data_IF_892899327755
#
_entry.id   IF_892899327755
#
_cell.length_a   1.000
_cell.length_b   1.000
_cell.length_c   1.000
_cell.angle_alpha   90.00
_cell.angle_beta   90.00
_cell.angle_gamma   90.00
#
_symmetry.space_group_name_H-M   'P 1'
#
loop_
_entity.id
_entity.type
_entity.pdbx_description
1 polymer ?
#
# COMPACT_ATOMS: atom_id res chain seq x y z
N UNK A 1 -60.15 -8.87 -15.32
CA UNK A 1 -58.83 -9.55 -15.71
C UNK A 1 -57.23 -8.72 -15.22
N UNK A 2 -56.85 -8.69 -14.32
CA UNK A 2 -55.22 -8.00 -13.94
C UNK A 2 -53.73 -8.53 -14.92
N UNK A 3 -52.94 -7.88 -15.25
CA UNK A 3 -52.39 -8.88 -15.62
C UNK A 3 -51.01 -8.08 -14.82
N UNK A 4 -50.27 -9.19 -13.73
CA UNK A 4 -49.03 -8.64 -13.01
C UNK A 4 -47.81 -8.17 -14.21
N UNK A 5 -46.88 -7.21 -14.28
CA UNK A 5 -45.73 -7.56 -14.44
C UNK A 5 -44.44 -7.74 -13.71
N UNK A 6 -44.66 -9.09 -13.77
CA UNK A 6 -43.15 -9.67 -12.88
C UNK A 6 -41.77 -8.97 -12.90
N UNK A 7 -41.18 -8.04 -12.75
CA UNK A 7 -39.82 -7.88 -12.77
C UNK A 7 -38.93 -8.27 -12.39
N UNK A 8 -37.79 -9.60 -13.52
CA UNK A 8 -37.11 -9.88 -13.10
C UNK A 8 -36.10 -9.56 -12.31
N UNK A 9 -35.14 -9.77 -11.26
CA UNK A 9 -34.10 -8.58 -11.16
C UNK A 9 -32.66 -9.55 -12.05
N UNK A 10 -32.42 -8.30 -13.05
CA UNK A 10 -30.86 -8.41 -13.77
C UNK A 10 -29.94 -8.22 -12.68
N UNK A 11 -29.20 -9.52 -12.53
CA UNK A 11 -28.10 -10.06 -11.92
C UNK A 11 -27.01 -9.35 -12.70
N UNK A 12 -26.81 -8.10 -12.83
CA UNK A 12 -25.79 -7.25 -12.93
C UNK A 12 -24.12 -8.17 -12.73
N UNK A 13 -23.53 -9.18 -13.41
CA UNK A 13 -22.34 -10.06 -13.61
C UNK A 13 -21.59 -8.53 -13.42
N UNK A 14 -20.70 -8.20 -12.56
CA UNK A 14 -19.72 -7.40 -12.57
C UNK A 14 -18.40 -8.39 -13.10
N UNK A 15 -18.48 -8.58 -14.44
CA UNK A 15 -16.83 -8.19 -15.11
C UNK A 15 -15.93 -7.46 -14.31
N UNK A 16 -15.36 -8.25 -13.32
CA UNK A 16 -14.01 -7.75 -12.13
C UNK A 16 -13.11 -7.54 -13.14
N UNK A 17 -12.58 -5.57 -13.58
CA UNK A 17 -11.98 -5.72 -14.48
C UNK A 17 -10.51 -5.79 -13.52
N UNK A 18 -9.35 -7.21 -13.78
CA UNK A 18 -8.27 -6.54 -13.05
C UNK A 18 -7.53 -5.82 -12.59
N UNK A 19 -7.76 -6.32 -11.11
CA UNK A 19 -7.46 -5.48 -10.08
C UNK A 19 -6.65 -5.80 -9.57
N UNK A 20 -5.50 -5.73 -10.25
CA UNK A 20 -3.81 -6.43 -10.51
C UNK A 20 -2.94 -4.90 -10.35
N UNK A 21 -3.77 -4.00 -10.16
CA UNK A 21 -3.24 -2.89 -9.86
C UNK A 21 -3.45 -2.01 -8.47
N UNK A 22 -4.60 -2.84 -7.93
CA UNK A 22 -4.94 -2.32 -6.33
C UNK A 22 -3.87 -2.97 -5.32
N UNK A 23 -3.56 -2.09 -4.69
CA UNK A 23 -3.20 -2.46 -3.07
C UNK A 23 -3.80 -3.23 -2.55
N UNK A 24 -3.25 -4.45 -1.89
CA UNK A 24 -3.73 -5.13 -1.11
C UNK A 24 -3.93 -5.34 0.38
N UNK A 25 -2.60 -4.43 0.46
CA UNK A 25 -2.27 -4.29 1.89
C UNK A 25 -1.13 -2.57 1.75
N UNK A 26 -1.14 -2.05 2.79
CA UNK A 26 0.06 -1.14 3.40
C UNK A 26 0.85 -0.71 4.51
N UNK A 27 2.14 -0.92 4.53
CA UNK A 27 2.80 -0.46 5.28
C UNK A 27 3.37 0.67 5.16
N UNK A 28 2.63 1.45 6.57
CA UNK A 28 2.75 2.78 7.03
C UNK A 28 3.98 2.73 8.08
N UNK A 29 4.79 3.94 7.44
CA UNK A 29 5.78 4.65 8.16
C UNK A 29 5.80 5.50 9.09
N UNK A 30 6.26 5.85 10.30
CA UNK A 30 5.56 6.59 11.52
C UNK A 30 7.17 7.06 12.29
N UNK A 31 7.33 8.24 12.46
CA UNK A 31 8.07 8.76 13.27
C UNK A 31 7.09 9.25 14.24
N UNK A 32 7.40 8.99 15.70
CA UNK A 32 7.02 9.59 16.65
C UNK A 32 7.74 10.64 16.92
N UNK A 33 6.77 11.98 17.10
CA UNK A 33 7.22 13.46 17.35
C UNK A 33 7.26 13.65 19.42
N UNK A 34 8.34 14.70 19.69
CA UNK A 34 9.13 14.71 20.87
C UNK A 34 7.53 14.98 21.79
N UNK A 35 6.79 15.64 21.02
CA UNK A 35 4.75 15.72 21.69
C UNK A 35 4.12 14.12 22.01
N UNK A 36 4.36 13.28 21.78
CA UNK A 36 3.99 11.66 21.71
C UNK A 36 3.33 11.43 20.36
N UNK A 37 3.10 12.68 19.54
CA UNK A 37 1.97 12.34 18.10
C UNK A 37 2.81 11.44 17.08
N UNK A 38 2.29 11.48 16.36
CA UNK A 38 3.17 10.50 14.91
C UNK A 38 2.85 11.12 14.26
N UNK A 39 3.39 11.06 13.09
CA UNK A 39 4.14 11.74 11.98
C UNK A 39 4.22 10.47 10.77
N UNK A 40 3.59 10.51 9.46
CA UNK A 40 3.66 9.75 8.81
C UNK A 40 4.88 10.02 7.86
N UNK A 41 5.69 9.57 7.40
CA UNK A 41 6.71 9.59 6.65
C UNK A 41 6.87 8.84 5.13
N UNK A 42 6.10 8.32 5.37
CA UNK A 42 5.29 7.52 3.63
C UNK A 42 4.78 6.09 4.12
N UNK A 43 4.31 5.69 3.07
CA UNK A 43 3.78 4.37 2.69
C UNK A 43 4.29 3.71 1.83
N UNK A 44 4.34 2.18 1.97
CA UNK A 44 4.79 1.20 1.03
C UNK A 44 3.34 0.18 0.93
N UNK A 45 2.83 0.57 -0.47
CA UNK A 45 1.74 -0.09 -1.12
C UNK A 45 1.99 -1.44 -1.32
N UNK A 46 1.75 -2.45 -0.92
CA UNK A 46 1.85 -3.77 -1.12
C UNK A 46 0.92 -4.42 -1.79
N UNK A 47 1.16 -4.95 -3.06
CA UNK A 47 0.57 -5.49 -4.20
C UNK A 47 0.29 -6.96 -4.50
N UNK A 48 -0.08 -8.01 -4.29
CA UNK A 48 -0.80 -9.33 -4.49
C UNK A 48 -0.14 -10.14 -6.20
N UNK A 49 0.14 -9.23 -6.71
CA UNK A 49 0.65 -9.23 -7.88
C UNK A 49 2.26 -9.49 -8.27
N UNK A 50 2.92 -8.94 -7.49
CA UNK A 50 4.31 -9.21 -7.13
C UNK A 50 4.77 -10.19 -5.87
N UNK A 51 5.22 -11.28 -6.17
CA UNK A 51 5.51 -12.67 -5.63
C UNK A 51 6.43 -12.42 -3.83
N UNK A 52 6.79 -11.43 -4.02
CA UNK A 52 7.45 -10.61 -3.10
C UNK A 52 6.40 -10.01 -2.13
N UNK A 53 6.04 -8.77 -2.65
CA UNK A 53 4.82 -8.57 -1.77
C UNK A 53 4.30 -9.24 -0.81
N UNK A 54 3.05 -10.48 -1.95
CA UNK A 54 2.83 -11.11 -1.54
C UNK A 54 2.69 -11.96 -0.68
N UNK A 55 4.29 -12.18 -0.49
CA UNK A 55 4.80 -13.27 0.67
C UNK A 55 4.94 -12.21 2.05
N UNK A 56 5.37 -11.01 1.81
CA UNK A 56 5.35 -10.25 2.99
C UNK A 56 4.13 -10.01 3.59
N UNK A 57 3.12 -9.73 2.65
CA UNK A 57 1.88 -9.77 2.89
C UNK A 57 1.48 -11.23 3.99
N UNK A 58 1.69 -12.14 3.72
CA UNK A 58 0.91 -12.99 4.06
C UNK A 58 2.23 -13.19 5.69
N UNK A 59 3.79 -13.10 5.39
CA UNK A 59 4.66 -12.45 6.45
C UNK A 59 4.07 -12.22 7.54
N UNK A 60 3.29 -11.06 7.62
CA UNK A 60 3.13 -10.04 8.07
C UNK A 60 1.83 -10.06 8.74
N UNK A 61 1.01 -11.04 8.50
CA UNK A 61 0.18 -11.85 9.35
C UNK A 61 0.11 -12.46 10.42
N UNK A 62 1.49 -12.96 10.59
CA UNK A 62 1.81 -13.87 11.86
C UNK A 62 2.16 -13.30 12.69
N UNK A 63 1.40 -13.50 14.14
CA UNK A 63 2.28 -12.78 15.35
C UNK A 63 3.89 -12.83 15.22
N UNK A 64 4.04 -11.22 16.04
CA UNK A 64 5.36 -10.96 15.96
C UNK A 64 6.30 -10.14 14.55
N UNK A 65 5.75 -10.88 13.94
CA UNK A 65 5.98 -10.79 12.25
C UNK A 65 6.60 -9.26 12.55
N UNK A 66 5.80 -8.21 12.85
CA UNK A 66 5.53 -6.75 12.45
C UNK A 66 6.98 -6.43 13.61
N UNK A 67 7.58 -6.94 14.71
CA UNK A 67 8.56 -6.63 15.98
C UNK A 67 9.66 -7.08 14.83
N UNK A 68 9.57 -8.07 14.30
CA UNK A 68 10.85 -8.54 13.30
C UNK A 68 11.32 -7.88 12.12
N UNK A 69 9.84 -7.61 11.57
CA UNK A 69 10.36 -6.30 10.55
C UNK A 69 10.97 -4.99 10.84
N UNK A 70 10.40 -4.25 12.00
CA UNK A 70 11.13 -3.12 12.55
C UNK A 70 12.76 -3.42 13.38
N UNK A 71 12.50 -4.47 13.53
CA UNK A 71 13.98 -4.97 14.14
C UNK A 71 15.11 -4.78 12.74
N UNK A 72 14.53 -5.51 11.64
CA UNK A 72 15.31 -5.68 10.20
C UNK A 72 15.19 -4.76 9.28
N UNK A 73 14.75 -3.32 10.02
CA UNK A 73 14.78 -2.17 9.10
C UNK A 73 15.74 -1.62 8.87
N UNK A 74 15.83 -1.09 8.65
CA UNK A 74 17.53 -0.57 7.84
C UNK A 74 16.95 1.06 7.35
N UNK A 75 17.68 2.00 7.80
CA UNK A 75 17.35 3.18 7.20
C UNK A 75 18.60 3.94 7.00
N UNK A 76 18.78 4.26 5.68
CA UNK A 76 20.08 5.24 5.15
C UNK A 76 19.39 6.50 4.88
N UNK A 77 20.63 7.36 5.22
CA UNK A 77 20.42 8.56 4.82
C UNK A 77 21.44 9.66 3.81
N UNK A 78 20.53 9.97 2.63
CA UNK A 78 21.45 10.27 1.70
C UNK A 78 21.14 11.34 1.28
N UNK A 79 22.00 12.86 1.34
CA UNK A 79 21.95 14.03 0.94
C UNK A 79 22.30 14.65 -0.46
N UNK A 80 21.36 14.36 -1.22
CA UNK A 80 21.48 14.92 -2.67
C UNK A 80 22.21 16.49 -2.66
N UNK A 81 23.39 16.65 -3.22
CA UNK A 81 24.13 17.38 -3.29
C UNK A 81 23.72 17.97 -4.94
N UNK A 82 22.87 19.18 -4.67
CA UNK A 82 22.78 19.96 -5.79
C UNK A 82 24.34 20.48 -6.56
N UNK A 83 24.66 20.00 -7.45
CA UNK A 83 25.79 20.07 -8.15
C UNK A 83 24.93 21.19 -8.83
N UNK A 84 25.17 22.58 -8.40
CA UNK A 84 24.98 23.65 -9.35
C UNK A 84 25.86 23.71 -10.73
N UNK A 85 25.10 23.52 -11.38
CA UNK A 85 25.86 23.03 -13.14
C UNK A 85 25.63 25.28 -13.54
N UNK A 86 26.52 25.62 -13.01
CA UNK A 86 26.31 27.19 -13.64
C UNK A 86 27.14 27.14 -14.97
N UNK A 87 26.12 27.00 -16.19
CA UNK A 87 26.09 27.52 -17.33
C UNK A 87 26.85 28.56 -17.67
N UNK A 88 27.86 29.04 -17.23
CA UNK A 88 28.20 30.05 -17.86
C UNK A 88 29.08 29.91 -19.08
N UNK A 89 28.55 30.87 -20.29
CA UNK A 89 29.31 31.34 -21.66
C UNK A 89 28.33 30.92 -22.65
#
# INVERSE_FOLDING_TARGET
MAFAIQQQPQTNTTNSPNDSWKAAAFVNLWVKRPDGSKAKIGAIALRNNKKFEAALIKRLQEEGAIEALKSALEIDFQVVSEEVSDVGF
#
